data_IF_137473018422
#
_entry.id   IF_137473018422
#
_cell.length_a   1.000
_cell.length_b   1.000
_cell.length_c   1.000
_cell.angle_alpha   90.00
_cell.angle_beta   90.00
_cell.angle_gamma   90.00
#
_symmetry.space_group_name_H-M   'P 1'
#
loop_
_entity.id
_entity.type
_entity.pdbx_description
1 polymer ?
#
# COMPACT_ATOMS: atom_id res chain seq x y z
N UNK A 1 6.48 9.79 20.93
CA UNK A 1 7.45 9.05 19.87
C UNK A 1 6.58 9.39 18.39
N UNK A 2 7.10 10.62 17.37
CA UNK A 2 6.64 10.62 16.56
C UNK A 2 7.33 10.13 15.25
N UNK A 3 6.51 8.90 14.77
CA UNK A 3 7.67 8.20 13.72
C UNK A 3 6.82 9.12 12.76
N UNK A 4 7.66 10.04 12.05
CA UNK A 4 7.62 10.94 11.02
C UNK A 4 8.49 9.78 9.79
N UNK A 5 7.82 9.07 9.13
CA UNK A 5 8.65 8.43 7.81
C UNK A 5 9.16 9.46 6.77
N UNK A 6 10.07 9.46 7.31
CA UNK A 6 10.60 10.52 5.70
C UNK A 6 11.38 9.54 4.79
N UNK A 7 10.91 9.55 3.75
CA UNK A 7 10.76 8.59 2.61
C UNK A 7 12.11 9.29 1.16
N UNK A 8 12.95 9.21 2.28
CA UNK A 8 14.22 10.23 1.66
C UNK A 8 14.45 8.95 0.23
N UNK A 9 14.08 9.94 -1.07
CA UNK A 9 14.11 9.26 -2.44
C UNK A 9 15.66 9.26 -2.62
N UNK A 10 16.82 8.45 -2.86
CA UNK A 10 18.23 8.40 -3.31
C UNK A 10 18.04 8.08 -4.77
N UNK A 11 18.50 8.77 -5.53
CA UNK A 11 18.78 8.15 -7.04
C UNK A 11 20.16 7.86 -7.83
N UNK A 12 19.74 6.56 -7.47
CA UNK A 12 20.91 6.10 -7.66
C UNK A 12 21.19 4.86 -9.17
N UNK A 13 21.54 5.85 -10.28
CA UNK A 13 21.90 4.99 -11.56
C UNK A 13 22.29 3.79 -11.86
N UNK A 14 21.82 2.89 -11.69
CA UNK A 14 22.55 1.23 -12.22
C UNK A 14 21.80 0.66 -13.70
N UNK A 15 22.83 1.24 -14.58
CA UNK A 15 22.28 0.69 -16.20
C UNK A 15 22.89 -0.39 -16.35
N UNK A 16 21.88 -1.44 -16.13
CA UNK A 16 21.94 -2.88 -16.79
C UNK A 16 20.67 -3.38 -17.27
N UNK A 17 21.26 -3.75 -18.95
CA UNK A 17 20.67 -4.20 -20.03
C UNK A 17 20.27 -5.26 -19.56
N UNK A 18 18.99 -6.06 -21.11
CA UNK A 18 18.73 -6.85 -21.28
C UNK A 18 17.29 -6.97 -20.75
N UNK A 19 15.72 -7.68 -21.08
CA UNK A 19 15.80 -7.97 -22.21
C UNK A 19 13.83 -8.20 -23.15
N UNK A 20 13.31 -8.03 -23.97
CA UNK A 20 12.21 -8.13 -24.84
C UNK A 20 11.52 -9.64 -24.50
N UNK A 21 9.87 -9.33 -24.51
CA UNK A 21 8.75 -10.08 -25.07
C UNK A 21 8.10 -10.54 -23.75
N UNK A 22 6.94 -10.34 -23.49
CA UNK A 22 5.82 -9.97 -24.80
C UNK A 22 4.54 -10.44 -24.04
N UNK A 23 3.11 -10.34 -25.19
CA UNK A 23 2.04 -10.74 -25.36
C UNK A 23 0.85 -9.61 -24.19
N UNK A 24 0.03 -8.74 -24.84
CA UNK A 24 -1.33 -8.47 -24.30
C UNK A 24 -2.18 -9.68 -24.23
N UNK A 25 -2.49 -9.65 -23.05
CA UNK A 25 -3.90 -9.94 -22.83
C UNK A 25 -4.94 -9.54 -22.19
N UNK A 26 -6.07 -9.49 -22.82
CA UNK A 26 -7.27 -9.01 -23.26
C UNK A 26 -8.26 -8.72 -21.85
N UNK A 27 -8.12 -7.80 -21.80
CA UNK A 27 -9.24 -6.99 -20.59
C UNK A 27 -10.75 -6.61 -20.59
N UNK A 28 -11.18 -8.03 -21.05
CA UNK A 28 -12.25 -8.52 -21.06
C UNK A 28 -13.03 -9.22 -19.83
N UNK A 29 -13.21 -8.88 -19.12
CA UNK A 29 -13.89 -9.36 -17.65
C UNK A 29 -14.70 -8.63 -17.15
N UNK A 30 -15.67 -9.05 -16.61
CA UNK A 30 -17.00 -8.43 -16.30
C UNK A 30 -16.94 -7.94 -14.74
N UNK A 31 -17.14 -6.98 -14.46
CA UNK A 31 -18.04 -6.73 -13.09
C UNK A 31 -18.86 -7.65 -12.45
N UNK A 32 -18.65 -8.46 -12.12
CA UNK A 32 -19.18 -9.29 -11.46
C UNK A 32 -19.33 -8.92 -9.98
N UNK A 33 -19.98 -8.49 -9.54
CA UNK A 33 -19.98 -8.16 -8.12
C UNK A 33 -20.37 -9.40 -7.66
N UNK A 34 -19.12 -9.98 -6.68
CA UNK A 34 -19.02 -11.23 -5.91
C UNK A 34 -19.67 -10.84 -4.88
N UNK A 35 -20.92 -11.86 -5.10
CA UNK A 35 -22.21 -12.08 -4.05
C UNK A 35 -21.41 -13.30 -2.82
N UNK A 36 -20.46 -12.51 -1.51
CA UNK A 36 -20.17 -13.51 -0.95
C UNK A 36 -20.90 -14.59 -0.41
N UNK A 37 -20.66 -15.75 0.18
CA UNK A 37 -22.04 -16.41 0.65
C UNK A 37 -22.16 -16.46 2.15
N UNK A 38 -22.88 -16.80 2.85
CA UNK A 38 -22.88 -16.65 4.32
C UNK A 38 -22.07 -17.01 5.17
N UNK A 39 -21.37 -17.88 4.54
CA UNK A 39 -19.93 -18.56 5.59
C UNK A 39 -19.04 -17.19 5.56
N UNK A 40 -18.57 -16.76 4.28
CA UNK A 40 -17.82 -15.93 4.31
C UNK A 40 -17.95 -14.16 4.58
N UNK A 41 -19.34 -14.11 4.85
CA UNK A 41 -20.19 -12.80 5.59
C UNK A 41 -20.14 -13.42 7.11
N UNK A 42 -19.99 -14.59 7.68
CA UNK A 42 -19.75 -14.44 8.67
C UNK A 42 -18.33 -14.54 9.08
N UNK A 43 -17.40 -14.93 8.41
CA UNK A 43 -15.92 -14.70 8.84
C UNK A 43 -15.51 -13.16 8.65
N UNK A 44 -15.57 -12.22 7.51
CA UNK A 44 -15.62 -11.20 7.59
C UNK A 44 -16.43 -10.36 8.73
N UNK A 45 -17.26 -10.66 9.51
CA UNK A 45 -17.83 -10.40 10.28
C UNK A 45 -16.83 -10.08 11.62
N UNK A 46 -16.79 -11.41 11.75
CA UNK A 46 -15.43 -11.60 13.11
C UNK A 46 -14.35 -11.17 12.76
N UNK A 47 -13.66 -10.84 11.75
CA UNK A 47 -12.49 -10.61 11.52
C UNK A 47 -12.57 -9.08 11.81
N UNK A 48 -13.91 -8.19 11.24
CA UNK A 48 -13.93 -6.68 11.31
C UNK A 48 -14.32 -6.29 12.49
N UNK A 49 -15.15 -6.98 13.62
CA UNK A 49 -15.36 -7.43 14.90
C UNK A 49 -14.19 -7.26 15.45
N UNK A 50 -13.53 -7.96 15.98
CA UNK A 50 -11.52 -8.36 16.03
C UNK A 50 -11.18 -7.03 16.21
N UNK A 51 -11.07 -5.86 15.11
CA UNK A 51 -10.47 -4.63 14.66
C UNK A 51 -11.52 -3.49 14.56
N UNK A 52 -12.32 -3.12 14.91
CA UNK A 52 -13.38 -2.45 14.81
C UNK A 52 -13.49 -1.25 16.28
N UNK A 53 -13.16 -1.61 17.47
CA UNK A 53 -12.55 -1.17 18.21
C UNK A 53 -11.11 0.14 17.37
N UNK A 54 -10.51 -0.01 16.52
CA UNK A 54 -9.23 0.92 16.02
C UNK A 54 -10.13 2.25 15.17
N UNK A 55 -10.85 1.61 14.70
CA UNK A 55 -11.85 2.43 13.83
C UNK A 55 -11.91 4.03 14.05
N UNK A 56 -12.07 4.00 15.63
CA UNK A 56 -12.67 5.13 16.15
C UNK A 56 -11.38 5.63 16.64
N UNK A 57 -10.41 5.84 16.39
CA UNK A 57 -9.00 6.12 16.79
C UNK A 57 -8.54 7.08 15.66
N UNK A 58 -7.91 8.54 15.93
CA UNK A 58 -7.49 9.17 15.26
C UNK A 58 -5.95 8.24 14.31
N UNK A 59 -6.21 8.84 12.97
CA UNK A 59 -5.42 8.04 12.19
C UNK A 59 -3.84 7.81 12.37
N UNK A 60 -3.17 8.51 13.17
CA UNK A 60 -1.89 8.49 14.11
C UNK A 60 -2.05 7.23 14.31
N UNK A 61 -2.56 7.18 15.10
CA UNK A 61 -3.02 5.51 15.70
C UNK A 61 -3.53 4.03 14.83
N UNK A 62 -4.26 4.60 14.39
CA UNK A 62 -4.41 3.92 13.25
C UNK A 62 -2.95 2.99 12.42
N UNK A 63 -2.73 3.72 11.63
CA UNK A 63 -1.20 4.13 11.17
C UNK A 63 -0.14 3.24 11.96
N UNK A 64 -0.08 3.41 13.28
CA UNK A 64 0.57 2.75 14.24
C UNK A 64 0.30 1.35 14.37
N UNK A 65 -0.61 1.23 14.83
CA UNK A 65 -1.46 -0.66 14.38
C UNK A 65 -1.47 -1.24 13.41
N UNK A 66 -1.48 -0.40 12.21
CA UNK A 66 -1.44 -1.07 11.08
C UNK A 66 0.23 -1.02 10.85
N UNK A 67 1.11 -0.39 11.05
CA UNK A 67 2.35 -1.27 11.30
C UNK A 67 2.70 -2.26 11.74
N UNK A 68 2.40 -2.63 13.10
CA UNK A 68 2.14 -3.31 13.84
C UNK A 68 1.80 -4.76 12.69
N UNK A 69 1.37 -4.24 12.41
CA UNK A 69 0.30 -5.93 11.43
C UNK A 69 0.64 -6.58 10.35
N UNK A 70 1.39 -5.39 10.33
CA UNK A 70 2.45 -5.76 9.03
C UNK A 70 3.55 -6.01 9.21
N UNK A 71 4.36 -5.66 10.15
CA UNK A 71 5.40 -6.20 10.74
C UNK A 71 5.05 -8.27 11.02
N UNK A 72 3.95 -8.29 11.24
CA UNK A 72 3.43 -9.56 11.75
C UNK A 72 2.94 -10.24 10.82
N UNK A 73 2.80 -9.85 9.18
CA UNK A 73 2.50 -10.20 8.37
C UNK A 73 4.07 -10.81 8.20
N UNK A 74 4.70 -9.87 7.63
CA UNK A 74 5.95 -10.53 7.28
C UNK A 74 6.78 -11.51 8.23
N UNK A 75 6.79 -11.52 9.39
CA UNK A 75 6.76 -12.74 10.22
C UNK A 75 6.46 -14.02 10.09
N UNK A 76 5.05 -14.19 9.50
CA UNK A 76 4.23 -15.14 9.10
C UNK A 76 4.15 -15.39 8.04
N UNK A 77 4.23 -14.78 6.51
CA UNK A 77 4.68 -14.68 5.17
C UNK A 77 5.01 -15.93 5.04
N UNK A 78 6.10 -16.32 5.42
CA UNK A 78 6.81 -17.91 4.66
C UNK A 78 5.97 -19.19 6.01
N UNK A 79 5.44 -18.87 6.78
CA UNK A 79 5.20 -20.03 7.92
C UNK A 79 3.79 -20.08 8.29
N UNK A 80 3.08 -19.43 7.81
CA UNK A 80 1.55 -19.72 7.89
C UNK A 80 0.51 -18.66 6.65
N UNK A 81 0.64 -18.97 5.89
CA UNK A 81 -0.12 -17.78 4.51
C UNK A 81 -1.49 -17.49 4.70
N UNK A 82 -2.04 -18.55 5.51
CA UNK A 82 -3.33 -17.86 5.87
C UNK A 82 -3.22 -17.11 6.72
N UNK A 83 -2.71 -16.99 8.03
CA UNK A 83 -2.86 -16.03 9.59
C UNK A 83 -1.95 -15.17 8.57
N UNK A 84 -1.05 -14.98 7.62
CA UNK A 84 -0.12 -13.83 6.97
C UNK A 84 -1.43 -13.09 6.40
N UNK A 85 -2.06 -13.67 5.48
CA UNK A 85 -3.29 -13.13 4.20
C UNK A 85 -4.29 -12.16 5.68
N UNK A 86 -4.74 -12.78 6.25
CA UNK A 86 -5.75 -12.24 7.60
C UNK A 86 -4.79 -11.10 8.06
N UNK A 87 -3.85 -11.15 8.57
CA UNK A 87 -3.13 -9.67 9.17
C UNK A 87 -3.18 -9.05 8.04
N UNK A 88 -2.61 -8.95 7.27
CA UNK A 88 -3.13 -7.89 5.99
C UNK A 88 -3.98 -7.53 5.87
N UNK A 89 -5.13 -8.18 5.22
CA UNK A 89 -6.25 -7.85 5.13
C UNK A 89 -6.76 -6.58 6.61
N UNK A 90 -6.25 -7.16 7.66
CA UNK A 90 -7.00 -6.81 8.95
C UNK A 90 -6.29 -5.31 8.89
N UNK A 91 -4.69 -5.19 8.75
CA UNK A 91 -4.09 -3.44 8.53
C UNK A 91 -4.51 -2.63 7.43
N UNK A 92 -5.32 -3.25 6.38
CA UNK A 92 -5.86 -2.55 5.53
C UNK A 92 -7.57 -1.74 5.95
N UNK A 93 -7.85 -2.89 6.73
CA UNK A 93 -9.48 -1.94 7.75
C UNK A 93 -9.52 -1.48 8.28
N UNK A 94 -7.81 -1.46 9.30
CA UNK A 94 -7.40 -0.35 10.31
C UNK A 94 -7.52 1.21 9.75
N UNK A 95 -7.11 1.24 8.73
CA UNK A 95 -6.72 2.46 7.21
C UNK A 95 -7.89 2.69 6.79
N UNK A 96 -8.76 1.77 5.90
CA UNK A 96 -9.90 1.56 5.45
C UNK A 96 -10.99 2.45 6.43
N UNK A 97 -11.37 1.76 7.85
CA UNK A 97 -11.98 1.88 8.86
C UNK A 97 -13.64 0.57 8.17
N UNK A 98 -12.85 -0.49 7.75
CA UNK A 98 -13.84 -1.68 7.16
C UNK A 98 -13.20 -1.59 5.60
N UNK A 99 -14.38 -2.57 5.00
CA UNK A 99 -14.27 -3.09 3.34
C UNK A 99 -13.89 -1.66 2.74
N UNK A 100 -13.26 -2.12 1.88
CA UNK A 100 -13.17 -0.62 1.17
C UNK A 100 -12.96 -1.34 -0.59
N UNK A 101 -13.90 -0.39 -1.46
CA UNK A 101 -13.69 -1.54 -2.76
C UNK A 101 -12.15 -1.45 -3.53
N UNK A 102 -11.13 -0.48 -3.04
CA UNK A 102 -9.27 -0.76 -3.24
C UNK A 102 -8.77 -1.75 -2.32
N UNK A 103 -9.44 -2.28 -1.76
CA UNK A 103 -8.71 -3.24 -0.90
C UNK A 103 -7.74 -4.58 -1.64
N UNK A 104 -8.50 -4.63 -2.65
CA UNK A 104 -7.84 -6.09 -3.36
C UNK A 104 -6.75 -5.48 -4.22
N UNK A 105 -6.63 -3.98 -4.81
CA UNK A 105 -5.58 -3.43 -5.59
C UNK A 105 -4.39 -3.17 -4.17
N UNK A 106 -4.93 -2.30 -3.01
CA UNK A 106 -3.82 -2.23 -2.28
C UNK A 106 -3.09 -3.57 -1.40
N UNK A 107 -3.67 -4.89 -0.97
CA UNK A 107 -3.42 -6.20 -0.75
C UNK A 107 -2.15 -6.59 -2.09
N UNK A 108 -2.15 -6.07 -3.27
CA UNK A 108 -1.68 -6.38 -4.26
C UNK A 108 -0.19 -5.85 -4.24
N UNK A 109 -0.35 -4.54 -3.86
CA UNK A 109 1.00 -3.38 -4.44
C UNK A 109 1.56 -3.49 -2.96
N UNK A 110 1.14 -3.54 -1.79
CA UNK A 110 1.74 -3.49 -0.26
C UNK A 110 3.03 -4.86 -0.43
N UNK A 111 2.30 -6.09 -0.89
CA UNK A 111 4.04 -6.90 -0.31
C UNK A 111 4.87 -6.46 -1.20
N UNK A 112 4.73 -6.07 -2.46
CA UNK A 112 6.03 -5.67 -3.25
C UNK A 112 6.64 -4.41 -2.65
N UNK A 113 6.16 -3.32 -1.70
CA UNK A 113 6.81 -2.41 -1.26
C UNK A 113 6.86 -2.39 0.22
N UNK A 114 6.44 -3.20 0.99
CA UNK A 114 6.84 -3.62 2.54
C UNK A 114 7.60 -4.69 2.71
N UNK A 115 8.66 -4.26 3.71
CA UNK A 115 9.78 -5.68 3.78
C UNK A 115 10.61 -5.75 2.86
N UNK A 116 10.74 -4.82 1.76
CA UNK A 116 11.97 -5.00 0.85
C UNK A 116 12.71 -3.99 0.29
N UNK A 117 14.36 -4.35 0.06
CA UNK A 117 15.20 -2.97 0.11
C UNK A 117 15.09 -1.89 -1.03
N UNK A 118 13.81 -2.09 -1.80
CA UNK A 118 13.76 -1.27 -3.29
C UNK A 118 12.18 -1.52 -4.04
N UNK A 119 11.22 -0.76 -4.08
CA UNK A 119 10.12 -1.01 -4.46
C UNK A 119 10.10 -0.19 -5.79
N UNK A 120 8.91 -0.25 -6.90
CA UNK A 120 8.50 0.64 -7.84
C UNK A 120 7.86 1.93 -7.49
N UNK A 121 8.38 3.18 -8.17
CA UNK A 121 8.23 4.06 -8.01
C UNK A 121 6.82 4.41 -8.38
N UNK A 122 6.24 3.54 -9.51
CA UNK A 122 4.91 3.55 -9.37
C UNK A 122 4.16 2.54 -8.46
N UNK A 123 4.42 1.97 -7.70
CA UNK A 123 3.71 1.25 -6.72
C UNK A 123 3.73 2.13 -5.41
N UNK A 124 5.03 2.98 -5.66
CA UNK A 124 4.76 3.73 -4.19
C UNK A 124 3.82 4.49 -4.77
N UNK A 125 3.44 5.52 -5.98
CA UNK A 125 2.37 6.03 -6.56
C UNK A 125 1.03 6.30 -6.13
N UNK A 126 1.29 4.45 -6.59
CA UNK A 126 -0.12 3.95 -6.64
C UNK A 126 -0.84 3.67 -5.43
N UNK A 127 0.16 3.00 -4.11
CA UNK A 127 -0.18 3.03 -2.67
C UNK A 127 -0.35 4.41 -2.45
N UNK A 128 0.36 5.63 -2.41
CA UNK A 128 -0.22 6.90 -1.85
C UNK A 128 -1.28 7.56 -2.33
N UNK A 129 -1.88 7.24 -3.55
CA UNK A 129 -3.29 7.43 -4.21
C UNK A 129 -4.62 6.98 -3.59
N UNK A 130 -4.21 5.71 -2.96
CA UNK A 130 -5.18 4.45 -2.71
C UNK A 130 -5.33 5.11 -1.50
N UNK A 131 -4.48 5.50 -0.44
CA UNK A 131 -4.28 5.70 0.80
C UNK A 131 -5.23 7.18 0.60
N UNK A 132 -4.58 8.33 -0.30
CA UNK A 132 -5.54 9.30 -0.31
C UNK A 132 -6.86 9.95 -0.72
N UNK A 133 -7.32 8.59 -1.35
CA UNK A 133 -8.77 8.68 -1.46
C UNK A 133 -9.33 7.61 -0.54
N UNK A 134 -8.93 7.08 0.56
CA UNK A 134 -9.35 6.43 1.88
C UNK A 134 -9.61 7.30 2.25
N UNK A 135 -8.44 8.26 2.59
CA UNK A 135 -8.28 9.23 3.63
C UNK A 135 -9.51 10.77 3.61
N UNK A 136 -9.70 10.87 2.51
CA UNK A 136 -10.77 11.90 2.08
C UNK A 136 -11.97 11.46 2.27
N UNK A 137 -12.12 10.26 1.55
CA UNK A 137 -13.46 9.27 1.66
C UNK A 137 -13.81 9.05 3.25
N UNK A 138 -13.07 9.17 4.30
CA UNK A 138 -12.82 8.90 5.73
C UNK A 138 -13.26 10.25 6.30
N UNK A 139 -13.07 11.21 5.96
CA UNK A 139 -12.80 12.62 5.90
C UNK A 139 -11.89 12.82 7.30
N UNK A 140 -10.42 12.27 7.09
CA UNK A 140 -9.02 12.35 8.22
C UNK A 140 -9.05 13.87 8.20
N UNK A 141 -8.41 13.81 9.40
CA UNK A 141 -7.62 15.16 9.47
C UNK A 141 -6.66 15.78 8.35
N UNK A 142 -6.79 17.52 8.11
CA UNK A 142 -6.27 17.83 6.95
C UNK A 142 -4.79 18.05 6.90
N UNK A 143 -3.99 17.60 7.76
CA UNK A 143 -2.57 17.63 7.74
C UNK A 143 -2.09 16.69 7.32
N UNK A 144 -2.73 15.45 7.36
CA UNK A 144 -2.37 13.90 6.95
C UNK A 144 -2.86 13.85 5.17
N UNK A 145 -4.15 14.32 4.94
CA UNK A 145 -4.18 14.63 3.45
C UNK A 145 -3.41 15.69 2.68
N UNK A 146 -2.96 16.70 3.60
CA UNK A 146 -1.83 17.28 3.15
C UNK A 146 -0.83 16.91 2.61
N UNK A 147 -0.41 16.12 3.67
CA UNK A 147 1.06 15.14 3.35
C UNK A 147 1.31 13.97 2.26
N UNK A 148 -0.13 13.39 2.19
CA UNK A 148 -0.53 12.86 1.12
C UNK A 148 -0.45 13.36 0.00
N UNK A 149 -1.20 14.31 -0.24
CA UNK A 149 -1.24 15.30 -1.46
C UNK A 149 0.66 15.69 -1.72
N UNK A 150 1.70 16.46 -0.83
CA UNK A 150 2.49 16.75 -1.49
C UNK A 150 3.44 15.28 -1.44
N UNK A 151 3.44 13.90 -0.67
CA UNK A 151 3.88 13.15 -0.98
C UNK A 151 3.89 12.72 -3.01
N UNK A 152 2.64 12.73 -3.31
CA UNK A 152 1.94 12.22 -4.13
C UNK A 152 2.43 13.17 -5.46
N UNK A 153 2.47 14.54 -5.40
CA UNK A 153 3.37 15.47 -5.97
C UNK A 153 4.85 15.18 -6.56
N UNK A 154 5.31 14.64 -4.70
CA UNK A 154 6.75 14.54 -5.16
C UNK A 154 7.17 13.31 -6.07
N UNK A 155 6.08 11.94 -6.08
CA UNK A 155 6.12 10.80 -6.66
C UNK A 155 5.90 11.31 -7.98
N UNK A 156 4.94 12.24 -8.80
CA UNK A 156 4.79 12.49 -9.78
C UNK A 156 5.75 13.05 -10.62
N UNK A 157 6.51 13.83 -9.66
CA UNK A 157 7.51 14.56 -10.18
C UNK A 157 8.55 14.06 -10.61
N UNK A 158 9.07 13.15 -9.64
CA UNK A 158 9.82 11.93 -10.27
C UNK A 158 9.30 11.00 -11.50
N UNK A 159 8.67 10.71 -11.30
CA UNK A 159 7.98 10.00 -12.62
C UNK A 159 8.15 10.59 -13.97
N UNK A 160 8.07 12.22 -13.66
CA UNK A 160 7.55 13.08 -15.27
C UNK A 160 9.43 13.13 -15.27
N UNK A 161 10.13 13.19 -14.22
CA UNK A 161 11.64 13.60 -14.51
C UNK A 161 11.91 12.03 -14.74
N UNK A 162 12.01 10.74 -14.86
CA UNK A 162 12.32 9.75 -15.64
C UNK A 162 11.84 9.81 -16.94
N UNK A 163 10.62 9.81 -17.21
CA UNK A 163 10.03 10.10 -18.50
C UNK A 163 11.15 11.37 -19.74
N UNK A 164 11.51 12.00 -18.89
CA UNK A 164 11.88 13.11 -19.88
C UNK A 164 13.26 12.81 -20.31
N UNK A 165 13.72 11.72 -19.29
CA UNK A 165 14.84 11.00 -19.55
C UNK A 165 15.00 10.22 -20.90
N UNK A 166 13.45 9.81 -20.80
CA UNK A 166 13.55 8.25 -21.81
C UNK A 166 13.55 7.27 -21.20
N UNK A 167 13.48 7.43 -19.61
CA UNK A 167 13.47 5.80 -18.79
C UNK A 167 11.70 5.30 -18.95
N UNK A 168 11.76 4.45 -18.95
CA UNK A 168 10.18 3.55 -18.29
C UNK A 168 10.14 3.80 -16.40
N UNK A 169 9.40 4.63 -16.32
CA UNK A 169 9.19 4.73 -14.46
C UNK A 169 8.53 3.29 -14.27
N UNK A 170 7.46 2.13 -15.03
CA UNK A 170 7.18 1.03 -14.12
C UNK A 170 8.52 0.13 -14.25
N UNK A 171 10.06 0.48 -14.68
CA UNK A 171 10.68 -0.61 -14.28
C UNK A 171 11.64 0.26 -13.42
N UNK A 172 11.92 1.16 -12.82
CA UNK A 172 12.38 2.04 -12.76
C UNK A 172 11.93 1.92 -10.41
N UNK A 173 13.53 1.46 -9.84
CA UNK A 173 13.56 1.37 -8.58
C UNK A 173 13.67 2.16 -7.69
N UNK A 174 13.26 2.50 -6.41
CA UNK A 174 13.82 3.06 -5.76
C UNK A 174 14.10 2.77 -4.14
N UNK A 175 14.81 3.02 -3.33
CA UNK A 175 15.61 2.14 -2.61
C UNK A 175 14.59 2.58 -1.53
N UNK A 176 14.15 1.90 -0.85
CA UNK A 176 13.27 2.66 0.71
C UNK A 176 14.42 2.20 1.25
N UNK A 177 14.78 3.58 2.01
CA UNK A 177 15.54 3.66 3.19
C UNK A 177 14.61 3.98 4.34
N UNK A 178 14.30 2.80 5.27
CA UNK A 178 13.96 3.09 6.57
C UNK A 178 14.89 3.52 7.74
N UNK A 179 15.15 5.04 7.16
CA UNK A 179 16.75 5.59 8.71
C UNK A 179 15.55 5.31 10.24
N UNK A 180 15.97 4.51 10.60
CA UNK A 180 15.69 4.45 11.82
C UNK A 180 16.69 5.38 12.66
N UNK A 181 16.18 6.43 13.26
CA UNK A 181 16.99 7.28 14.13
C UNK A 181 17.11 6.49 14.99
N UNK A 182 18.52 6.41 15.72
CA UNK A 182 18.85 6.27 17.14
C UNK A 182 18.59 6.67 18.20
#
# INVERSE_FOLDING_TARGET
>A
MRYTTIIAISLTLLLGAFGCGGDEQDLTKENSSVVLSDSEQAALAEELASIERYFQLPIEKRMEKSGELLIRYLDLKDKDPEGSLKTLKSAFYIIAKGEHPLMEEWLEIVPRVVGVDEGLLTDLQRLNEIELEIARHNNENREYIHELEETGEELQAAINDLKAQGLDPKTFKVTLKVELDE
#
